data_IF_105528020389
#
_entry.id   IF_105528020389
#
_cell.length_a   1.000
_cell.length_b   1.000
_cell.length_c   1.000
_cell.angle_alpha   90.00
_cell.angle_beta   90.00
_cell.angle_gamma   90.00
#
_symmetry.space_group_name_H-M   'P 1'
#
loop_
_entity.id
_entity.type
_entity.pdbx_description
1 polymer ?
#
# COMPACT_ATOMS: atom_id res chain seq x y z
N UNK A 1 -21.09 0.41 12.27
CA UNK A 1 -21.40 0.91 11.08
C UNK A 1 -21.13 2.24 11.45
N UNK A 2 -19.23 2.36 11.67
CA UNK A 2 -19.43 3.73 11.94
C UNK A 2 -19.01 5.28 10.83
N UNK A 3 -19.87 5.04 9.88
CA UNK A 3 -19.90 6.10 8.76
C UNK A 3 -20.23 7.54 9.02
N UNK A 4 -19.22 8.40 8.89
CA UNK A 4 -18.98 9.65 9.35
C UNK A 4 -19.48 10.17 7.44
N UNK A 5 -20.06 11.46 7.89
CA UNK A 5 -19.91 12.36 6.41
C UNK A 5 -19.22 12.96 6.01
N UNK A 6 -19.15 12.28 4.52
CA UNK A 6 -18.03 12.57 3.47
C UNK A 6 -17.47 13.99 2.94
N UNK A 7 -16.23 14.52 3.45
CA UNK A 7 -15.78 15.17 2.98
C UNK A 7 -15.53 15.79 1.57
N UNK A 8 -16.06 17.20 1.15
CA UNK A 8 -15.76 17.18 -0.23
C UNK A 8 -14.87 18.92 0.23
N UNK A 9 -14.36 19.33 -1.21
CA UNK A 9 -13.86 20.70 -1.75
C UNK A 9 -14.79 21.73 -1.10
N UNK A 10 -14.55 23.05 -0.29
CA UNK A 10 -15.02 23.51 0.41
C UNK A 10 -15.65 23.93 1.86
N UNK A 11 -15.44 21.84 2.01
CA UNK A 11 -16.16 22.01 3.71
C UNK A 11 -14.84 22.36 4.49
N UNK A 12 -14.84 22.55 5.92
CA UNK A 12 -13.80 23.17 6.85
C UNK A 12 -13.33 22.70 7.53
N UNK A 13 -11.81 22.95 6.96
CA UNK A 13 -10.46 22.28 7.85
C UNK A 13 -9.96 23.02 9.52
N UNK A 14 -9.98 22.56 10.05
CA UNK A 14 -9.69 23.51 11.35
C UNK A 14 -8.63 23.62 11.90
N UNK A 15 -7.72 24.88 12.29
CA UNK A 15 -6.62 24.91 12.64
C UNK A 15 -6.84 25.09 14.65
N UNK A 16 -6.06 24.37 15.01
CA UNK A 16 -5.77 24.33 16.73
C UNK A 16 -4.70 25.25 16.51
N UNK A 17 -3.92 26.17 16.14
CA UNK A 17 -2.67 26.82 16.41
C UNK A 17 -3.11 27.67 17.65
N UNK A 18 -2.57 27.76 18.89
CA UNK A 18 -3.15 28.82 19.81
C UNK A 18 -3.04 30.21 19.43
N UNK A 19 -4.04 31.29 19.60
CA UNK A 19 -3.35 32.37 19.27
C UNK A 19 -2.97 33.29 20.63
N UNK A 20 -2.04 34.28 19.61
CA UNK A 20 -1.26 34.68 20.57
C UNK A 20 -2.01 35.85 21.30
N UNK A 21 -2.30 36.47 22.32
CA UNK A 21 -3.30 37.18 22.77
C UNK A 21 -2.77 38.63 22.92
N UNK A 22 -2.71 39.89 22.20
CA UNK A 22 -4.07 39.95 22.17
C UNK A 22 -3.66 39.26 20.40
N UNK A 23 -4.88 38.85 19.90
CA UNK A 23 -5.32 38.72 18.22
C UNK A 23 -5.14 39.48 17.79
N UNK A 24 -3.30 39.47 17.00
CA UNK A 24 -3.08 40.28 15.69
C UNK A 24 -3.04 39.50 14.42
N UNK A 25 -4.40 38.56 14.76
CA UNK A 25 -5.17 38.67 12.74
C UNK A 25 -6.60 37.73 13.34
N UNK A 26 -7.21 38.66 12.53
CA UNK A 26 -8.69 37.74 12.44
C UNK A 26 -8.96 36.43 11.55
N UNK A 27 -8.37 35.06 12.23
CA UNK A 27 -8.63 34.40 11.91
C UNK A 27 -8.88 33.66 13.36
N UNK A 28 -10.74 33.34 13.47
CA UNK A 28 -11.52 32.92 14.41
C UNK A 28 -10.64 31.43 14.56
N UNK A 29 -11.16 31.02 15.75
CA UNK A 29 -11.07 29.65 15.91
C UNK A 29 -11.56 28.60 15.39
N UNK A 30 -12.02 29.11 14.50
CA UNK A 30 -13.15 27.91 12.96
C UNK A 30 -11.94 28.20 11.98
N UNK A 31 -12.15 26.92 11.15
CA UNK A 31 -10.60 26.68 10.49
C UNK A 31 -11.11 27.05 9.06
N UNK A 32 -9.94 26.51 7.83
CA UNK A 32 -9.81 27.15 6.34
C UNK A 32 -10.72 26.42 5.69
N UNK A 33 -11.50 26.91 4.40
CA UNK A 33 -12.24 25.89 3.69
C UNK A 33 -11.04 24.42 3.02
N UNK A 34 -11.38 23.72 2.45
CA UNK A 34 -10.78 22.72 1.65
C UNK A 34 -10.37 23.54 0.39
N UNK A 35 -9.21 23.66 -0.49
CA UNK A 35 -8.94 24.34 -1.36
C UNK A 35 -7.87 24.01 -2.39
N UNK A 36 -8.02 22.24 -2.20
CA UNK A 36 -7.15 21.67 -3.25
C UNK A 36 -7.60 21.31 -5.07
N UNK A 37 -7.04 20.93 -5.54
CA UNK A 37 -7.84 20.37 -6.70
C UNK A 37 -8.64 19.35 -6.98
N UNK A 38 -8.71 18.52 -5.53
CA UNK A 38 -9.64 17.80 -5.14
C UNK A 38 -9.56 16.32 -6.34
N UNK A 39 -10.43 15.57 -5.96
CA UNK A 39 -10.76 14.31 -7.12
C UNK A 39 -11.96 15.05 -8.06
N UNK A 40 -11.44 16.10 -9.33
CA UNK A 40 -11.89 16.57 -10.35
C UNK A 40 -12.95 16.39 -10.94
N UNK A 41 -12.59 14.29 -10.62
CA UNK A 41 -14.27 13.69 -11.59
C UNK A 41 -15.13 13.18 -10.79
N UNK A 42 -14.99 13.36 -9.50
CA UNK A 42 -15.68 12.23 -8.12
C UNK A 42 -16.56 13.55 -7.54
N UNK A 43 -18.09 13.88 -7.55
CA UNK A 43 -18.89 14.36 -6.78
C UNK A 43 -19.47 13.77 -5.43
N UNK A 44 -19.16 14.50 -4.09
CA UNK A 44 -20.53 14.23 -3.53
C UNK A 44 -20.84 15.38 -3.32
N UNK A 45 -22.53 15.51 -3.12
CA UNK A 45 -23.66 16.22 -2.65
C UNK A 45 -23.18 17.12 -3.85
N UNK A 46 -23.08 17.10 -4.91
CA UNK A 46 -22.46 17.63 -6.43
C UNK A 46 -21.48 18.75 -5.59
N UNK A 47 -20.89 18.31 -4.97
CA UNK A 47 -19.40 19.25 -5.15
C UNK A 47 -18.09 18.08 -5.14
N UNK A 48 -17.25 18.51 -5.29
CA UNK A 48 -16.19 17.95 -5.49
C UNK A 48 -15.90 16.69 -4.22
N UNK A 49 -15.70 15.74 -4.29
CA UNK A 49 -14.80 15.29 -2.99
C UNK A 49 -13.86 15.22 -2.56
N UNK A 50 -13.74 15.56 -1.14
CA UNK A 50 -12.36 15.57 -1.00
C UNK A 50 -11.58 14.73 -0.24
N UNK A 51 -10.20 14.05 -0.29
CA UNK A 51 -9.29 13.21 -0.13
C UNK A 51 -7.98 13.70 0.24
N UNK A 52 -7.19 12.82 1.19
CA UNK A 52 -6.17 12.69 1.89
C UNK A 52 -5.45 13.32 0.98
N UNK A 53 -4.30 14.24 1.62
CA UNK A 53 -3.53 14.98 1.05
C UNK A 53 -3.66 16.43 0.46
N UNK A 54 -5.79 16.38 0.14
CA UNK A 54 -6.07 18.06 -0.02
C UNK A 54 -6.39 18.96 1.20
N UNK A 55 -5.99 20.25 1.39
CA UNK A 55 -5.96 20.69 2.10
C UNK A 55 -6.14 22.34 2.06
N UNK A 56 -6.50 22.87 3.16
CA UNK A 56 -6.92 24.43 3.50
C UNK A 56 -5.66 25.26 3.48
N UNK A 57 -6.13 26.29 3.06
CA UNK A 57 -4.99 27.69 3.32
C UNK A 57 -4.50 28.49 4.23
N UNK A 58 -3.70 28.17 5.21
CA UNK A 58 -3.36 29.31 6.01
C UNK A 58 -3.68 30.81 5.54
N UNK A 59 -3.80 31.97 5.90
CA UNK A 59 -2.79 32.91 5.23
C UNK A 59 -2.28 33.55 6.14
N UNK A 60 -1.32 33.15 6.21
CA UNK A 60 -0.01 33.80 7.03
C UNK A 60 0.60 34.43 6.01
N UNK A 61 1.88 35.65 6.26
CA UNK A 61 2.89 35.64 5.77
C UNK A 61 3.38 35.14 4.54
N UNK A 62 3.18 33.95 4.75
CA UNK A 62 3.64 32.75 3.90
C UNK A 62 2.29 31.40 4.11
N UNK A 63 2.18 31.20 2.97
CA UNK A 63 0.81 30.61 2.81
C UNK A 63 1.75 29.38 3.25
N UNK A 64 1.08 28.72 4.42
CA UNK A 64 0.85 27.41 4.78
C UNK A 64 -0.02 26.44 4.26
N UNK A 65 0.14 25.45 3.63
CA UNK A 65 -0.83 24.24 3.73
C UNK A 65 -0.82 23.26 4.89
N UNK A 66 -2.29 23.28 5.56
CA UNK A 66 -2.68 22.20 6.45
C UNK A 66 -3.51 21.03 5.27
N UNK A 67 -2.42 20.15 5.28
CA UNK A 67 -2.89 19.06 4.54
C UNK A 67 -4.24 18.36 5.45
N UNK A 68 -4.56 17.43 4.69
CA UNK A 68 -5.45 15.96 5.24
C UNK A 68 -4.46 15.29 5.65
N UNK A 69 -4.24 14.12 6.72
CA UNK A 69 -3.19 13.41 7.07
C UNK A 69 -4.14 12.13 7.32
N UNK A 70 -5.25 12.16 7.31
CA UNK A 70 -6.17 10.93 7.82
C UNK A 70 -7.20 10.77 6.60
N UNK A 71 -7.49 9.45 6.69
CA UNK A 71 -8.67 9.47 5.43
C UNK A 71 -9.09 7.70 5.47
N UNK A 72 -10.31 7.45 4.79
CA UNK A 72 -11.05 5.86 4.63
C UNK A 72 -9.98 4.93 3.37
N UNK A 73 -9.23 4.61 4.11
CA UNK A 73 -8.02 3.78 3.31
C UNK A 73 -8.92 2.80 2.00
N UNK A 74 -10.04 2.21 2.78
CA UNK A 74 -10.89 1.01 2.22
C UNK A 74 -11.96 1.74 1.24
N UNK A 75 -11.87 3.37 1.05
CA UNK A 75 -12.61 3.94 0.00
C UNK A 75 -11.99 4.86 -0.40
N UNK A 76 -11.20 4.59 -1.90
CA UNK A 76 -9.86 5.31 -2.57
C UNK A 76 -11.02 5.70 -3.72
N UNK A 77 -10.44 7.75 -3.90
CA UNK A 77 -11.13 8.59 -4.38
C UNK A 77 -9.96 9.03 -5.11
N UNK A 78 -9.70 9.10 -6.32
CA UNK A 78 -8.64 8.82 -7.31
C UNK A 78 -7.46 8.24 -6.43
N UNK A 79 -7.65 7.24 -6.44
CA UNK A 79 -5.92 6.82 -6.02
C UNK A 79 -5.38 7.21 -4.45
N UNK A 80 -5.99 8.07 -3.97
CA UNK A 80 -5.68 8.27 -1.96
C UNK A 80 -7.13 8.20 -1.35
N UNK A 81 -6.73 8.16 -0.06
CA UNK A 81 -8.04 7.76 0.79
C UNK A 81 -9.15 8.84 0.83
N UNK A 82 -10.52 8.76 0.86
CA UNK A 82 -11.37 9.09 0.82
C UNK A 82 -11.21 10.33 2.38
N UNK A 83 -12.04 11.78 2.36
CA UNK A 83 -11.72 12.68 3.55
C UNK A 83 -13.00 12.30 4.09
N UNK A 84 -13.32 12.15 5.29
CA UNK A 84 -14.66 12.22 6.17
C UNK A 84 -14.08 13.41 7.18
N UNK A 85 -15.89 13.62 7.59
CA UNK A 85 -15.55 14.79 9.22
C UNK A 85 -14.66 13.73 10.04
N UNK A 86 -13.82 14.57 10.91
CA UNK A 86 -13.31 14.52 11.99
C UNK A 86 -11.72 13.88 11.52
N UNK A 87 -11.74 13.82 10.67
CA UNK A 87 -10.01 13.44 9.45
C UNK A 87 -9.11 14.14 10.19
N UNK A 88 -7.95 14.26 10.55
CA UNK A 88 -6.96 14.98 10.99
C UNK A 88 -6.51 15.41 10.02
N UNK A 89 -6.01 17.06 10.14
CA UNK A 89 -4.76 17.75 9.77
C UNK A 89 -3.28 17.63 9.78
N UNK A 90 -2.38 18.52 9.25
CA UNK A 90 -1.56 18.02 9.74
C UNK A 90 -0.70 19.30 10.55
N UNK A 91 0.32 19.24 11.12
CA UNK A 91 0.61 20.23 12.46
C UNK A 91 1.66 20.95 10.51
N UNK A 92 1.89 22.28 11.29
CA UNK A 92 1.39 23.23 12.47
C UNK A 92 0.22 23.17 13.00
N UNK A 93 -0.92 23.37 11.89
CA UNK A 93 -2.25 23.47 11.67
C UNK A 93 -3.08 22.28 12.19
N UNK A 94 -2.90 21.78 13.15
CA UNK A 94 -3.29 20.37 13.47
C UNK A 94 -4.84 20.46 14.06
N UNK A 95 -5.56 19.80 13.87
CA UNK A 95 -7.31 19.79 13.73
C UNK A 95 -8.23 18.98 12.89
N UNK A 96 -9.42 19.09 12.36
CA UNK A 96 -10.22 18.15 12.42
C UNK A 96 -11.47 19.02 11.30
N UNK A 97 -11.35 17.95 10.16
CA UNK A 97 -12.53 18.94 9.15
C UNK A 97 -14.03 18.54 9.84
N UNK A 98 -14.21 19.85 9.81
CA UNK A 98 -15.83 20.00 10.36
C UNK A 98 -16.90 19.90 10.36
N UNK A 99 -17.78 19.53 11.07
CA UNK A 99 -19.39 19.63 9.88
C UNK A 99 -19.40 20.63 9.46
N UNK A 100 -20.64 20.45 8.66
CA UNK A 100 -21.47 18.96 8.33
C UNK A 100 -21.42 18.77 7.21
N UNK A 101 -20.03 18.90 6.57
CA UNK A 101 -19.63 17.81 5.75
C UNK A 101 -20.67 17.62 4.46
N UNK A 102 -20.58 16.15 4.24
CA UNK A 102 -21.83 16.05 3.27
C UNK A 102 -22.66 14.57 4.11
N UNK A 103 -23.64 15.51 4.71
CA UNK A 103 -24.48 14.41 5.75
C UNK A 103 -25.43 12.74 5.31
N UNK A 104 -25.90 13.22 4.01
CA UNK A 104 -26.17 12.36 3.44
C UNK A 104 -25.10 10.69 2.78
N UNK A 105 -24.05 11.00 2.91
CA UNK A 105 -22.63 10.38 2.42
C UNK A 105 -21.67 10.15 3.62
N UNK A 106 -22.43 8.70 3.83
CA UNK A 106 -21.78 8.55 5.37
C UNK A 106 -20.75 7.44 4.68
N UNK A 107 -19.45 7.81 5.27
CA UNK A 107 -17.66 6.99 4.72
C UNK A 107 -17.10 6.11 5.53
N UNK A 108 -17.25 4.97 5.56
CA UNK A 108 -16.26 3.95 6.73
C UNK A 108 -15.40 3.72 6.88
N UNK A 109 -14.69 3.30 8.21
CA UNK A 109 -13.07 3.23 8.05
C UNK A 109 -12.93 1.73 8.14
N UNK A 110 -13.84 0.68 8.40
CA UNK A 110 -13.92 -0.96 8.14
C UNK A 110 -13.63 -1.25 6.54
N UNK A 111 -12.93 -1.77 6.31
CA UNK A 111 -13.02 -2.79 5.16
C UNK A 111 -11.54 -3.09 4.39
N UNK A 112 -11.31 -3.30 3.41
CA UNK A 112 -9.99 -3.78 2.59
C UNK A 112 -10.12 -3.12 1.67
N UNK A 113 -8.29 -1.99 2.03
CA UNK A 113 -7.80 -1.49 0.49
C UNK A 113 -6.84 -2.35 0.03
N UNK A 114 -7.01 -2.26 -1.26
CA UNK A 114 -6.35 -3.08 -2.42
C UNK A 114 -7.47 -4.03 -3.38
N UNK A 115 -7.08 -4.77 -4.50
CA UNK A 115 -7.85 -5.81 -5.18
C UNK A 115 -7.11 -7.04 -4.67
N UNK A 116 -7.52 -7.73 -3.84
CA UNK A 116 -7.52 -8.86 -2.95
C UNK A 116 -7.76 -10.37 -4.62
N UNK A 117 -9.07 -9.93 -5.37
CA UNK A 117 -9.38 -11.11 -6.03
C UNK A 117 -8.48 -10.55 -7.32
N UNK A 118 -8.31 -10.06 -8.17
CA UNK A 118 -6.87 -9.66 -8.88
C UNK A 118 -5.62 -10.02 -8.52
N UNK A 119 -4.86 -9.96 -6.88
CA UNK A 119 -3.98 -9.95 -6.87
C UNK A 119 -3.73 -11.94 -6.40
N UNK A 120 -4.73 -12.61 -6.24
CA UNK A 120 -5.40 -14.05 -5.87
C UNK A 120 -4.86 -14.70 -7.19
N UNK A 121 -5.90 -13.85 -8.29
CA UNK A 121 -6.30 -14.17 -9.54
C UNK A 121 -4.43 -14.76 -10.16
N UNK A 122 -3.91 -13.44 -9.68
CA UNK A 122 -2.33 -13.11 -10.06
C UNK A 122 -1.17 -13.66 -9.72
N UNK A 123 -1.46 -14.61 -8.82
CA UNK A 123 -0.59 -15.95 -7.74
C UNK A 123 -1.32 -16.95 -8.26
N UNK A 124 -2.47 -17.30 -8.50
CA UNK A 124 -2.97 -18.46 -9.21
C UNK A 124 -2.39 -18.95 -10.46
N UNK A 125 -2.35 -18.19 -11.18
CA UNK A 125 -2.19 -18.05 -12.98
C UNK A 125 -0.48 -17.83 -13.20
N UNK A 126 0.25 -17.52 -11.77
CA UNK A 126 1.16 -18.12 -11.69
C UNK A 126 1.81 -19.08 -11.87
N UNK A 127 0.94 -20.16 -11.30
CA UNK A 127 1.30 -21.33 -11.62
C UNK A 127 1.52 -22.09 -12.89
N UNK A 128 0.59 -21.93 -13.83
CA UNK A 128 0.87 -21.92 -15.33
C UNK A 128 2.47 -21.47 -16.18
N UNK A 129 3.37 -20.96 -15.41
CA UNK A 129 4.35 -20.46 -15.56
C UNK A 129 5.69 -21.15 -14.71
N UNK A 130 5.40 -22.13 -14.12
CA UNK A 130 6.03 -22.82 -13.46
C UNK A 130 6.40 -24.71 -13.48
N UNK A 131 7.44 -25.30 -13.73
CA UNK A 131 7.79 -26.01 -13.95
C UNK A 131 7.23 -27.02 -13.25
N UNK A 132 6.37 -26.69 -12.19
CA UNK A 132 6.01 -27.70 -11.46
C UNK A 132 4.07 -27.65 -11.52
N UNK A 133 4.31 -26.70 -12.30
CA UNK A 133 2.43 -26.34 -12.46
C UNK A 133 1.38 -26.21 -11.14
N UNK A 134 2.47 -25.82 -10.03
CA UNK A 134 1.91 -25.25 -8.76
C UNK A 134 1.68 -23.96 -8.33
N UNK A 135 1.21 -23.31 -7.71
CA UNK A 135 1.63 -22.35 -6.98
C UNK A 135 2.26 -21.63 -5.77
N UNK A 136 3.01 -22.66 -5.58
CA UNK A 136 4.64 -22.61 -5.13
C UNK A 136 5.63 -22.53 -5.67
N UNK A 137 6.78 -21.94 -5.74
CA UNK A 137 7.66 -21.52 -6.46
C UNK A 137 8.67 -22.82 -6.30
N UNK A 138 9.92 -22.90 -7.10
CA UNK A 138 10.61 -23.95 -7.44
C UNK A 138 12.10 -23.86 -7.01
N UNK A 139 12.19 -22.48 -7.03
CA UNK A 139 13.68 -22.29 -6.80
C UNK A 139 14.59 -21.46 -5.55
N UNK A 140 13.46 -21.36 -4.36
CA UNK A 140 13.79 -20.72 -3.20
C UNK A 140 13.83 -18.97 -3.76
N UNK A 141 12.98 -18.57 -5.11
CA UNK A 141 13.34 -18.08 -5.30
C UNK A 141 11.61 -16.61 -5.05
N UNK A 142 11.25 -16.74 -4.00
CA UNK A 142 10.54 -15.89 -3.36
C UNK A 142 10.35 -14.45 -4.14
N UNK A 143 11.37 -13.54 -3.85
CA UNK A 143 11.46 -12.05 -4.21
C UNK A 143 11.01 -12.16 -6.03
N UNK A 144 11.59 -12.91 -6.71
CA UNK A 144 11.71 -13.20 -8.03
C UNK A 144 10.10 -13.03 -8.45
N UNK A 145 9.70 -14.40 -7.30
CA UNK A 145 8.47 -14.90 -8.21
C UNK A 145 7.01 -14.01 -7.54
N UNK A 146 7.37 -13.41 -6.48
CA UNK A 146 6.44 -12.02 -6.28
C UNK A 146 6.37 -11.22 -7.04
N UNK A 147 7.75 -10.60 -8.13
CA UNK A 147 7.46 -10.02 -8.96
C UNK A 147 7.37 -10.27 -10.31
N UNK A 148 7.25 -11.66 -10.26
CA UNK A 148 6.58 -12.07 -11.36
C UNK A 148 5.13 -12.09 -11.29
N UNK A 149 4.50 -11.90 -10.39
CA UNK A 149 3.22 -12.03 -10.50
C UNK A 149 2.12 -10.25 -10.09
N UNK A 150 3.45 -9.39 -10.54
CA UNK A 150 3.45 -7.86 -11.00
C UNK A 150 3.94 -7.81 -12.00
N UNK A 151 4.38 -8.72 -12.23
CA UNK A 151 5.03 -8.72 -13.75
C UNK A 151 3.83 -8.93 -15.03
N UNK A 152 3.39 -10.56 -15.13
CA UNK A 152 2.33 -10.95 -15.61
C UNK A 152 0.82 -10.41 -15.53
N UNK A 153 0.36 -9.53 -14.21
CA UNK A 153 -0.76 -9.46 -13.79
C UNK A 153 -2.13 -9.98 -13.65
N UNK A 154 -1.94 -11.41 -13.67
CA UNK A 154 -3.02 -12.53 -14.03
C UNK A 154 -2.54 -13.23 -15.21
N UNK A 155 -1.64 -12.50 -16.22
CA UNK A 155 -1.51 -13.19 -17.83
C UNK A 155 -0.58 -14.58 -17.42
N UNK A 156 -1.52 -15.72 -17.49
CA UNK A 156 -0.57 -16.95 -17.25
C UNK A 156 0.80 -17.12 -18.80
N UNK A 157 0.24 -16.52 -19.64
CA UNK A 157 1.53 -16.86 -21.03
C UNK A 157 2.59 -15.37 -20.37
N UNK A 158 2.57 -15.24 -19.60
CA UNK A 158 3.36 -14.02 -18.75
C UNK A 158 5.04 -14.64 -19.17
N UNK A 159 6.13 -14.24 -18.54
CA UNK A 159 7.52 -14.44 -18.34
C UNK A 159 7.18 -16.00 -17.51
N UNK A 160 7.52 -16.57 -17.77
CA UNK A 160 7.77 -17.85 -17.50
C UNK A 160 8.85 -17.72 -15.93
N UNK A 161 8.76 -18.67 -14.32
CA UNK A 161 9.67 -18.61 -13.41
C UNK A 161 11.16 -18.50 -13.85
N UNK A 162 11.21 -19.85 -14.87
CA UNK A 162 12.27 -19.91 -15.50
C UNK A 162 13.29 -18.77 -16.11
N UNK A 163 12.36 -18.25 -17.05
CA UNK A 163 12.76 -17.08 -17.55
C UNK A 163 13.12 -16.26 -16.91
N UNK A 164 12.15 -15.71 -16.14
CA UNK A 164 12.60 -14.05 -15.53
C UNK A 164 14.06 -14.66 -13.92
N UNK A 165 13.77 -15.93 -13.43
CA UNK A 165 14.79 -16.13 -12.77
C UNK A 165 16.48 -16.07 -13.26
N UNK A 166 16.32 -16.77 -14.47
CA UNK A 166 17.37 -16.35 -15.58
C UNK A 166 18.05 -15.43 -15.58
N UNK A 167 17.05 -14.17 -16.04
CA UNK A 167 17.31 -12.76 -16.84
C UNK A 167 17.63 -12.02 -15.43
N UNK A 168 17.09 -12.38 -14.11
CA UNK A 168 17.47 -11.82 -12.57
C UNK A 168 19.03 -12.14 -12.41
N UNK A 169 19.29 -13.87 -12.86
CA UNK A 169 20.84 -13.82 -12.31
C UNK A 169 21.66 -13.43 -13.12
N UNK A 170 21.62 -13.16 -14.43
CA UNK A 170 22.15 -13.10 -15.28
C UNK A 170 22.43 -11.55 -15.86
N UNK A 171 21.34 -10.97 -14.52
CA UNK A 171 21.55 -9.29 -14.25
C UNK A 171 22.13 -9.18 -13.14
N UNK A 172 23.05 -10.18 -12.17
CA UNK A 172 23.14 -9.92 -10.89
C UNK A 172 22.24 -9.00 -9.52
N UNK A 173 20.94 -9.73 -10.31
CA UNK A 173 19.43 -8.89 -8.98
C UNK A 173 19.61 -10.29 -8.36
N UNK A 174 19.22 -11.71 -8.68
CA UNK A 174 19.39 -12.60 -7.62
C UNK A 174 20.42 -13.75 -7.68
N UNK A 175 20.35 -14.12 -6.60
CA UNK A 175 21.57 -15.63 -6.18
C UNK A 175 21.58 -16.85 -7.97
N UNK A 176 22.50 -16.95 -7.83
CA UNK A 176 22.59 -18.07 -8.83
C UNK A 176 24.14 -17.86 -9.55
N UNK A 177 24.34 -18.68 -10.77
CA UNK A 177 25.39 -18.33 -11.49
C UNK A 177 25.13 -17.97 -12.96
N UNK A 178 25.43 -17.14 -12.83
CA UNK A 178 25.37 -16.56 -15.04
C UNK A 178 25.45 -17.40 -15.89
N UNK A 179 24.70 -17.76 -16.90
CA UNK A 179 25.05 -18.74 -18.23
C UNK A 179 24.81 -19.98 -17.59
N UNK A 180 24.15 -20.12 -16.29
CA UNK A 180 23.82 -21.43 -15.43
C UNK A 180 22.11 -21.50 -15.66
N UNK A 181 21.67 -23.32 -16.03
CA UNK A 181 20.54 -22.67 -15.82
C UNK A 181 19.97 -22.73 -14.13
N UNK A 182 18.48 -22.58 -13.80
CA UNK A 182 18.35 -22.48 -12.60
C UNK A 182 18.32 -23.46 -11.89
N UNK A 183 18.54 -23.48 -10.65
CA UNK A 183 18.54 -24.97 -9.78
C UNK A 183 17.93 -24.42 -8.65
N UNK A 184 17.42 -25.32 -7.84
CA UNK A 184 16.69 -24.91 -6.20
C UNK A 184 17.90 -24.73 -5.07
N UNK A 185 17.27 -23.74 -5.05
CA UNK A 185 18.39 -22.99 -3.63
C UNK A 185 18.90 -21.31 -3.70
N UNK A 186 18.77 -21.15 -5.26
CA UNK A 186 19.56 -20.08 -5.75
C UNK A 186 18.57 -18.70 -6.16
N UNK A 187 17.51 -18.50 -6.03
CA UNK A 187 17.26 -17.34 -6.52
C UNK A 187 16.66 -16.41 -5.19
N UNK A 188 17.90 -16.18 -4.21
CA UNK A 188 17.44 -15.24 -3.19
C UNK A 188 17.99 -13.39 -4.02
N UNK A 189 16.68 -12.52 -3.75
CA UNK A 189 16.77 -11.64 -4.00
C UNK A 189 16.63 -10.33 -2.85
N UNK A 190 17.06 -9.39 -2.75
CA UNK A 190 17.14 -8.17 -1.96
C UNK A 190 16.25 -7.04 -2.58
N UNK A 191 15.40 -5.53 -1.85
CA UNK A 191 14.52 -4.87 -2.47
C UNK A 191 15.38 -4.26 -3.87
N UNK A 192 16.37 -4.00 -3.58
CA UNK A 192 16.93 -3.26 -5.01
C UNK A 192 17.17 -4.22 -6.18
N UNK A 193 17.38 -5.46 -6.27
CA UNK A 193 17.41 -6.18 -7.08
C UNK A 193 15.68 -6.83 -7.78
N UNK A 194 14.53 -6.85 -6.81
CA UNK A 194 13.68 -6.42 -7.15
C UNK A 194 13.13 -5.40 -7.93
N UNK A 195 13.65 -4.43 -7.09
CA UNK A 195 13.20 -2.98 -8.18
C UNK A 195 13.77 -3.26 -9.52
N UNK A 196 14.82 -3.59 -9.92
CA UNK A 196 15.44 -3.78 -11.25
C UNK A 196 14.94 -4.89 -12.01
N UNK A 197 14.61 -5.89 -11.52
CA UNK A 197 13.75 -7.06 -12.16
C UNK A 197 12.15 -6.60 -12.59
N UNK A 198 11.57 -5.60 -11.62
CA UNK A 198 10.71 -5.28 -11.72
C UNK A 198 10.81 -4.06 -13.29
N UNK A 199 11.44 -2.84 -12.92
CA UNK A 199 11.65 -2.63 -14.35
C UNK A 199 12.28 -2.92 -15.32
N UNK A 200 12.92 -3.58 -15.18
CA UNK A 200 13.77 -4.56 -16.35
C UNK A 200 12.35 -4.98 -17.32
N UNK A 201 11.17 -5.26 -16.88
CA UNK A 201 10.46 -6.29 -17.24
C UNK A 201 8.98 -4.95 -17.67
N UNK A 202 9.03 -3.67 -17.39
CA UNK A 202 8.36 -2.69 -17.77
C UNK A 202 7.09 -2.33 -16.63
N UNK A 203 7.57 -2.65 -15.66
CA UNK A 203 6.62 -2.66 -14.53
C UNK A 203 7.28 -1.80 -12.98
N UNK A 204 7.92 -0.51 -13.43
CA UNK A 204 9.05 0.13 -12.43
C UNK A 204 8.30 0.57 -11.43
N UNK A 205 9.15 0.34 -10.09
CA UNK A 205 8.73 0.26 -8.76
C UNK A 205 9.55 1.35 -7.74
N UNK A 206 9.26 1.56 -6.84
CA UNK A 206 10.23 2.24 -5.96
C UNK A 206 10.38 1.55 -4.58
N UNK A 207 11.39 1.15 -3.82
CA UNK A 207 11.74 0.84 -3.10
C UNK A 207 10.97 2.07 -1.33
N UNK A 208 10.04 1.33 -0.74
CA UNK A 208 9.69 2.30 0.57
C UNK A 208 9.68 1.61 1.77
N UNK A 209 9.74 2.32 3.18
CA UNK A 209 9.68 1.60 4.49
C UNK A 209 8.61 0.82 4.44
N UNK A 210 8.64 -0.13 5.36
CA UNK A 210 7.65 -1.24 5.80
C UNK A 210 7.13 -0.37 7.07
N UNK A 211 5.64 0.52 6.11
CA UNK A 211 4.75 0.97 7.61
C UNK A 211 3.36 0.64 6.87
N UNK A 212 2.23 0.42 7.76
CA UNK A 212 1.20 0.14 7.43
C UNK A 212 0.38 1.02 6.92
N UNK A 213 0.66 2.36 6.89
CA UNK A 213 0.25 3.44 6.44
C UNK A 213 1.04 3.45 5.12
N UNK A 214 2.05 3.27 4.82
CA UNK A 214 2.76 2.96 3.19
C UNK A 214 1.75 2.02 2.57
N UNK A 215 1.50 0.89 3.34
CA UNK A 215 0.85 -0.52 2.68
C UNK A 215 -0.41 0.11 2.42
N UNK A 216 -1.13 0.22 3.23
CA UNK A 216 -2.90 1.22 3.19
C UNK A 216 -2.38 2.12 2.09
N UNK A 217 -1.51 3.09 1.91
CA UNK A 217 -1.64 4.16 1.10
C UNK A 217 -1.92 3.39 -0.81
N UNK A 218 -0.50 2.57 -0.61
CA UNK A 218 -0.38 1.62 -1.47
C UNK A 218 -1.45 0.97 -2.12
N UNK A 219 -1.96 0.41 -1.38
CA UNK A 219 -3.15 -0.80 -1.42
C UNK A 219 -4.64 0.33 -2.16
N UNK A 220 -4.82 1.35 -1.21
CA UNK A 220 -5.94 1.79 -1.46
C UNK A 220 -5.60 2.38 -2.98
N UNK A 221 -4.44 2.54 -3.25
CA UNK A 221 -4.28 3.18 -4.86
C UNK A 221 -3.90 2.15 -5.77
N UNK A 222 -3.84 0.56 -5.67
CA UNK A 222 -4.33 0.37 -6.41
C UNK A 222 -2.84 -1.04 -7.24
N UNK A 223 -1.32 -0.24 -6.09
CA UNK A 223 -0.33 -0.31 -6.40
C UNK A 223 0.10 -1.72 -6.04
N UNK A 224 0.79 -2.44 -6.81
CA UNK A 224 1.70 -3.45 -6.47
C UNK A 224 2.37 -3.76 -5.67
N UNK A 225 3.02 -4.17 -4.02
CA UNK A 225 3.53 -4.11 -3.41
C UNK A 225 4.36 -5.62 -2.94
N UNK A 226 5.43 -5.95 -3.02
CA UNK A 226 5.86 -6.90 -2.60
C UNK A 226 7.21 -6.67 -1.13
N UNK A 227 6.61 -7.42 0.16
CA UNK A 227 7.58 -7.09 1.16
C UNK A 227 8.27 -7.86 1.24
N UNK A 228 9.61 -7.65 2.03
CA UNK A 228 10.27 -8.46 2.98
C UNK A 228 10.52 -8.63 4.28
N UNK A 229 10.35 -9.83 4.40
CA UNK A 229 10.01 -10.18 5.59
C UNK A 229 10.83 -11.92 6.01
N UNK A 230 10.72 -12.01 7.66
CA UNK A 230 11.47 -13.52 8.16
C UNK A 230 9.98 -14.56 7.71
N UNK A 231 10.16 -15.65 7.33
CA UNK A 231 9.45 -16.81 7.30
C UNK A 231 9.22 -17.86 8.57
N UNK A 232 10.01 -17.43 9.84
CA UNK A 232 9.82 -18.34 10.73
C UNK A 232 8.44 -17.69 11.35
N UNK A 233 8.25 -16.01 12.04
CA UNK A 233 7.06 -16.06 11.93
C UNK A 233 6.14 -16.33 11.38
N UNK A 234 6.20 -15.91 10.48
CA UNK A 234 4.74 -15.85 9.32
C UNK A 234 4.47 -17.22 9.17
N UNK A 235 5.18 -18.08 9.20
CA UNK A 235 4.99 -19.67 9.15
C UNK A 235 4.70 -20.67 9.94
N UNK A 236 4.74 -19.79 11.48
CA UNK A 236 4.59 -20.38 12.79
C UNK A 236 5.67 -21.45 13.46
N UNK A 237 6.87 -20.83 12.87
CA UNK A 237 8.05 -21.84 13.37
C UNK A 237 8.40 -22.96 12.61
N UNK A 238 7.91 -23.25 11.49
CA UNK A 238 7.92 -24.47 10.61
C UNK A 238 9.25 -24.17 9.92
N UNK A 239 9.80 -23.02 10.16
CA UNK A 239 11.15 -22.71 9.17
C UNK A 239 12.24 -22.13 10.29
N UNK A 240 13.39 -21.87 10.44
CA UNK A 240 14.43 -21.29 11.38
C UNK A 240 14.40 -20.10 11.08
N UNK A 241 14.23 -19.58 12.14
CA UNK A 241 14.86 -17.85 12.23
C UNK A 241 15.97 -17.33 11.34
N UNK A 242 15.72 -16.32 10.57
CA UNK A 242 16.91 -16.36 9.55
C UNK A 242 16.28 -16.49 8.50
N UNK A 243 14.92 -17.36 8.04
CA UNK A 243 14.60 -17.60 7.00
C UNK A 243 13.99 -16.44 6.09
N UNK A 244 15.15 -15.37 5.82
CA UNK A 244 14.53 -14.42 4.47
C UNK A 244 13.81 -14.81 3.66
N UNK A 245 12.24 -14.15 3.31
CA UNK A 245 11.42 -13.91 2.41
C UNK A 245 11.01 -13.02 1.88
N UNK A 246 9.57 -13.14 0.97
CA UNK A 246 9.29 -12.23 -0.01
C UNK A 246 7.93 -12.63 -0.26
N UNK A 247 7.06 -11.80 -0.19
CA UNK A 247 5.64 -11.90 -0.45
C UNK A 247 4.72 -10.30 -0.75
N UNK A 248 3.93 -11.19 -1.71
CA UNK A 248 2.77 -9.92 -2.52
C UNK A 248 1.71 -9.60 -1.15
N UNK A 249 2.11 -8.17 -1.21
CA UNK A 249 0.63 -8.01 -0.32
C UNK A 249 -0.31 -7.23 -1.96
N UNK A 250 -1.81 -7.86 -1.16
CA UNK A 250 -2.76 -7.78 -1.85
C UNK A 250 -4.05 -6.88 -1.50
N UNK A 251 -3.98 -6.94 -0.28
CA UNK A 251 -4.83 -5.99 0.39
C UNK A 251 -4.66 -5.60 1.81
N UNK A 252 -5.15 -4.63 2.76
CA UNK A 252 -4.96 -4.30 4.33
C UNK A 252 -6.65 -4.26 4.55
N UNK A 253 -6.90 -4.76 5.74
CA UNK A 253 -7.26 -5.26 6.37
C UNK A 253 -8.04 -3.84 7.62
N UNK A 254 -8.97 -3.27 8.16
CA UNK A 254 -9.27 -2.51 8.79
C UNK A 254 -10.46 -2.45 9.38
N UNK A 255 -10.97 -2.18 10.53
CA UNK A 255 -11.78 -1.79 11.96
C UNK A 255 -12.31 -0.90 11.89
N UNK A 256 -13.68 -0.86 12.20
CA UNK A 256 -14.51 0.31 12.51
C UNK A 256 -13.49 1.57 12.80
N UNK A 257 -13.20 1.21 13.85
CA UNK A 257 -11.66 2.84 14.04
C UNK A 257 -10.40 2.60 13.02
N UNK A 258 -10.49 2.11 11.91
CA UNK A 258 -9.15 2.49 11.37
C UNK A 258 -8.02 1.66 11.20
N UNK A 259 -8.15 0.79 12.42
CA UNK A 259 -6.59 0.40 12.68
C UNK A 259 -7.02 -0.76 11.57
N UNK A 260 -5.26 -1.46 11.06
CA UNK A 260 -5.51 -2.49 10.58
C UNK A 260 -5.48 -3.90 11.38
N UNK A 261 -6.22 -4.84 10.99
CA UNK A 261 -6.50 -5.59 11.54
C UNK A 261 -5.68 -6.92 10.78
N UNK A 262 -5.59 -7.16 9.82
CA UNK A 262 -5.12 -8.19 8.93
C UNK A 262 -4.67 -7.73 7.44
N UNK A 263 -3.30 -8.36 7.06
CA UNK A 263 -2.62 -8.12 5.44
C UNK A 263 -2.80 -9.31 4.69
N UNK A 264 -3.54 -9.16 3.22
CA UNK A 264 -3.86 -10.46 2.39
C UNK A 264 -2.66 -10.56 1.93
N UNK A 265 -1.92 -11.66 1.56
CA UNK A 265 -1.18 -11.79 0.95
C UNK A 265 -1.10 -12.83 -0.19
N UNK A 266 -0.19 -12.70 -1.10
CA UNK A 266 0.17 -14.15 -1.82
C UNK A 266 1.80 -14.73 -1.44
N UNK A 267 1.59 -15.91 -0.82
CA UNK A 267 3.12 -16.31 -0.98
C UNK A 267 3.26 -17.81 -1.49
N UNK A 268 4.58 -17.61 -2.27
CA UNK A 268 4.84 -18.27 -3.14
C UNK A 268 5.60 -19.48 -2.33
N UNK A 269 6.37 -19.26 -1.51
CA UNK A 269 6.78 -19.92 -0.51
C UNK A 269 6.13 -21.25 0.10
N UNK A 270 4.96 -21.12 0.38
CA UNK A 270 4.00 -22.03 0.93
C UNK A 270 2.94 -22.54 -0.29
N UNK A 271 3.25 -21.62 -1.25
CA UNK A 271 2.15 -21.58 -2.68
C UNK A 271 0.65 -20.98 -1.93
N UNK A 272 0.01 -20.71 -1.17
CA UNK A 272 -0.79 -20.00 0.13
C UNK A 272 -0.94 -18.69 -1.10
N UNK A 273 -2.24 -18.33 -2.34
CA UNK A 273 -2.71 -17.50 -2.76
C UNK A 273 -3.45 -16.57 -1.88
N UNK A 274 -3.77 -15.16 -1.68
CA UNK A 274 -4.81 -14.55 -0.90
C UNK A 274 -5.00 -14.70 0.41
N UNK A 275 -3.88 -15.22 1.18
CA UNK A 275 -4.42 -15.67 2.35
C UNK A 275 -4.11 -14.58 3.38
N UNK A 276 -5.34 -14.11 4.18
CA UNK A 276 -5.56 -13.71 5.39
C UNK A 276 -4.34 -14.02 6.40
N UNK A 277 -3.55 -12.67 6.97
CA UNK A 277 -2.41 -12.81 7.92
C UNK A 277 -2.83 -12.22 8.58
N UNK A 278 -3.28 -12.40 10.35
CA UNK A 278 -3.48 -11.44 11.20
C UNK A 278 -2.15 -10.28 11.89
N UNK A 279 -2.39 -8.97 12.00
CA UNK A 279 -1.34 -7.96 11.81
C UNK A 279 -0.55 -8.36 12.83
N UNK A 280 -0.94 -8.75 14.09
CA UNK A 280 0.25 -9.11 14.58
C UNK A 280 1.17 -9.85 14.41
N UNK A 281 1.15 -11.30 13.49
CA UNK A 281 1.82 -12.42 12.55
C UNK A 281 2.47 -11.49 11.71
N UNK A 282 2.26 -10.46 11.13
CA UNK A 282 2.77 -9.83 10.14
C UNK A 282 3.88 -9.07 10.53
N UNK A 283 3.34 -8.41 11.48
CA UNK A 283 4.29 -7.25 12.10
C UNK A 283 5.64 -8.02 12.76
N UNK A 284 5.20 -9.43 12.90
CA UNK A 284 6.46 -10.47 13.94
C UNK A 284 7.43 -10.59 12.76
N UNK A 285 6.91 -10.89 11.53
CA UNK A 285 7.59 -11.15 10.74
C UNK A 285 8.62 -10.14 10.02
N UNK A 286 7.57 -8.95 9.79
CA UNK A 286 8.53 -7.87 9.59
C UNK A 286 9.66 -7.80 10.21
N UNK A 287 9.48 -7.24 11.65
CA UNK A 287 10.35 -7.14 12.28
C UNK A 287 11.65 -7.84 12.76
N UNK A 288 11.17 -9.14 12.23
CA UNK A 288 12.02 -9.91 12.33
C UNK A 288 13.22 -10.04 11.50
N UNK A 289 12.48 -9.50 10.32
CA UNK A 289 13.96 -8.94 9.08
C UNK A 289 14.23 -7.79 9.41
N UNK A 290 15.86 -7.85 9.07
CA UNK A 290 16.90 -7.02 9.74
C UNK A 290 16.75 -5.68 9.09
N UNK A 291 16.16 -5.68 7.39
CA UNK A 291 15.85 -4.15 6.96
C UNK A 291 14.83 -4.98 6.00
N UNK A 292 13.14 -4.99 6.80
CA UNK A 292 12.50 -5.10 6.19
C UNK A 292 12.05 -3.97 5.10
N UNK A 293 11.51 -3.97 3.88
CA UNK A 293 11.19 -3.13 2.37
C UNK A 293 10.44 -3.43 1.89
N UNK A 294 9.72 -2.73 1.32
CA UNK A 294 8.40 -2.66 0.18
C UNK A 294 9.12 -2.42 -0.94
N UNK A 295 9.08 -3.45 -2.10
CA UNK A 295 8.99 -3.08 -3.28
C UNK A 295 7.35 -2.34 -4.21
N UNK A 296 7.18 -1.41 -4.31
CA UNK A 296 5.62 -0.46 -4.65
C UNK A 296 5.98 -0.18 -6.40
N UNK A 297 5.29 -0.72 -7.03
CA UNK A 297 4.77 -0.35 -8.48
C UNK A 297 4.69 0.91 -8.62
N UNK A 298 5.36 1.87 -9.88
CA UNK A 298 5.31 2.89 -9.92
C UNK A 298 4.10 3.41 -9.71
N UNK A 299 2.95 2.92 -10.71
CA UNK A 299 1.73 2.60 -11.34
C UNK A 299 0.52 1.44 -10.96
N UNK A 300 -0.29 2.05 -10.54
CA UNK A 300 -1.53 0.57 -10.55
C UNK A 300 -1.27 -0.51 -11.33
N UNK A 301 -1.41 -1.56 -10.10
CA UNK A 301 -1.20 -3.19 -11.32
C UNK A 301 -2.53 -4.08 -10.97
N UNK A 302 -3.23 -3.54 -10.10
CA UNK A 302 -4.44 -4.23 -9.36
C UNK A 302 -5.54 -3.37 -9.68
#
# INVERSE_FOLDING_TARGET
MSGQPAARIGDMLACATPQATPAALPHAPAGMPISAVGAATVFIGNQIAARMTDFSLCPSPVPVPNLISRGAFPVPIMNLPAARMTDMGTAPHTGVILPPCCPTVLIGLAGTAGNIMAGTAACNAAAAGRTSNTTSQTYNNCGVESSRQLINRGNPGGISENALLQQAINSGQAGGTPGSPPVFANGGTNPAGRQAILAANGVPSTVQNTTLTNMGLNASAGRGQIVSLDAAPLWGGTTPAGSLHAVVVTGVVYDDAGNVTDVVINDTGTGQCGQTVPIATFNAATSAHPASRLNVTNAQVW
#
